data_IF_399452085315
#
_entry.id   IF_399452085315
#
_cell.length_a   1.000
_cell.length_b   1.000
_cell.length_c   1.000
_cell.angle_alpha   90.00
_cell.angle_beta   90.00
_cell.angle_gamma   90.00
#
_symmetry.space_group_name_H-M   'P 1'
#
loop_
_entity.id
_entity.type
_entity.pdbx_description
1 polymer ?
#
# COMPACT_ATOMS: atom_id res chain seq x y z
N UNK A 1 27.49 36.51 11.61
CA UNK A 1 26.69 35.71 11.33
C UNK A 1 25.91 35.28 9.78
N UNK A 2 24.85 35.96 9.81
CA UNK A 2 24.39 36.68 8.31
C UNK A 2 25.57 36.77 7.25
N UNK A 3 26.28 37.17 7.29
CA UNK A 3 27.24 38.00 6.31
C UNK A 3 28.06 36.13 6.08
N UNK A 4 28.49 36.05 7.18
CA UNK A 4 29.35 34.94 7.01
C UNK A 4 28.50 33.55 5.97
N UNK A 5 26.92 33.32 5.85
CA UNK A 5 26.07 32.45 5.46
C UNK A 5 25.67 32.95 3.55
N UNK A 6 25.89 34.41 4.00
CA UNK A 6 25.33 34.61 2.64
C UNK A 6 25.98 36.38 2.38
N UNK A 7 27.29 36.05 1.56
CA UNK A 7 28.04 36.97 1.38
C UNK A 7 27.74 37.94 0.32
N UNK A 8 26.61 37.41 -0.78
CA UNK A 8 25.81 38.39 -1.65
C UNK A 8 24.03 39.07 -0.82
N UNK A 9 24.65 38.85 0.49
CA UNK A 9 23.05 39.37 0.88
C UNK A 9 21.93 39.25 0.01
N UNK A 10 21.81 37.76 -0.67
CA UNK A 10 20.38 37.56 -1.84
C UNK A 10 19.62 37.46 -0.89
N UNK A 11 19.35 36.88 0.38
CA UNK A 11 18.33 36.17 1.37
C UNK A 11 18.54 37.21 2.43
N UNK A 12 18.83 37.80 2.79
CA UNK A 12 18.89 38.23 4.09
C UNK A 12 18.04 39.54 4.16
N UNK A 13 16.91 39.47 4.99
CA UNK A 13 16.10 40.60 5.52
C UNK A 13 16.44 41.31 6.60
N UNK A 14 16.60 42.55 7.00
CA UNK A 14 17.09 42.75 8.27
C UNK A 14 15.63 43.65 8.85
N UNK A 15 15.56 43.19 10.21
CA UNK A 15 14.47 43.07 10.58
C UNK A 15 15.03 44.36 12.29
N UNK A 16 14.48 45.45 12.49
CA UNK A 16 14.72 46.24 13.74
C UNK A 16 13.22 46.20 14.50
N UNK A 17 13.91 45.97 15.92
CA UNK A 17 12.96 45.50 16.71
C UNK A 17 12.97 46.99 17.89
N UNK A 18 12.23 46.95 18.84
CA UNK A 18 12.63 47.78 19.96
C UNK A 18 12.69 49.50 19.71
N UNK A 19 11.89 50.02 18.51
CA UNK A 19 12.38 51.63 18.00
C UNK A 19 11.96 52.20 19.26
N UNK A 20 10.99 52.02 20.29
CA UNK A 20 10.20 52.62 21.08
C UNK A 20 11.17 52.57 22.21
N UNK A 21 12.35 52.20 22.52
CA UNK A 21 12.66 51.75 23.39
C UNK A 21 14.27 52.79 23.82
N UNK A 22 14.69 53.14 22.28
CA UNK A 22 15.76 53.97 22.53
C UNK A 22 16.17 55.49 23.32
N UNK A 23 17.17 55.93 23.39
CA UNK A 23 17.78 56.84 24.57
C UNK A 23 17.75 58.19 23.45
N UNK A 24 16.84 59.03 23.92
CA UNK A 24 16.83 60.36 22.83
C UNK A 24 18.54 61.11 22.72
N UNK A 25 18.13 61.11 21.20
CA UNK A 25 19.39 61.20 20.51
C UNK A 25 20.30 60.03 19.53
N UNK A 26 19.58 59.03 19.62
CA UNK A 26 20.47 57.48 19.06
C UNK A 26 19.50 57.53 18.32
N UNK A 27 18.00 57.95 17.94
CA UNK A 27 17.14 57.77 16.82
C UNK A 27 17.63 58.11 15.48
N UNK A 28 18.88 58.72 15.30
CA UNK A 28 18.88 59.26 13.33
C UNK A 28 19.89 57.94 13.68
N UNK A 29 20.80 57.57 14.55
CA UNK A 29 21.66 56.38 14.29
C UNK A 29 20.52 55.00 13.61
N UNK A 30 19.36 54.83 13.99
CA UNK A 30 18.87 53.67 14.16
C UNK A 30 18.34 53.75 12.25
N UNK A 31 17.41 55.36 11.98
CA UNK A 31 17.11 55.90 11.09
C UNK A 31 17.60 55.67 10.03
N UNK A 32 18.95 55.65 9.86
CA UNK A 32 20.03 55.64 8.46
C UNK A 32 20.28 54.02 8.35
N UNK A 33 19.85 52.85 9.46
CA UNK A 33 19.98 51.56 9.49
C UNK A 33 18.50 51.53 8.43
N UNK A 34 17.53 51.59 8.67
CA UNK A 34 16.41 51.71 8.72
C UNK A 34 16.07 51.91 7.02
N UNK A 35 16.55 52.71 7.03
CA UNK A 35 16.55 53.93 5.47
C UNK A 35 17.75 53.12 4.49
N UNK A 36 18.23 51.95 5.15
CA UNK A 36 19.37 51.14 4.37
C UNK A 36 20.68 51.78 3.81
N UNK A 37 20.83 52.90 4.89
CA UNK A 37 21.87 53.99 4.04
C UNK A 37 23.39 53.01 4.58
N UNK A 38 23.48 52.64 6.02
CA UNK A 38 24.78 52.05 6.28
C UNK A 38 25.03 50.83 6.58
N UNK A 39 24.32 49.44 6.63
CA UNK A 39 24.27 48.59 6.29
C UNK A 39 23.07 48.29 5.21
N UNK A 40 23.67 48.24 3.94
CA UNK A 40 22.99 48.05 2.71
C UNK A 40 22.93 46.56 2.37
N UNK A 41 21.49 46.35 2.93
CA UNK A 41 20.67 44.82 2.32
C UNK A 41 19.86 45.15 0.66
N UNK A 42 19.37 43.59 0.27
CA UNK A 42 18.70 43.49 -1.21
C UNK A 42 17.59 43.78 -0.48
N UNK A 43 16.73 43.02 0.66
CA UNK A 43 15.74 43.24 0.64
C UNK A 43 15.46 44.64 2.00
N UNK A 44 16.41 45.41 2.23
CA UNK A 44 15.96 46.19 3.06
C UNK A 44 15.74 45.95 4.51
N UNK A 45 15.35 46.66 5.34
CA UNK A 45 15.42 46.96 6.64
C UNK A 45 13.56 47.39 6.96
N UNK A 46 13.01 46.63 8.04
CA UNK A 46 12.14 46.41 8.31
C UNK A 46 11.95 47.23 9.88
N UNK A 47 10.85 48.01 10.11
CA UNK A 47 11.02 48.52 11.79
C UNK A 47 9.88 47.71 11.90
N UNK A 48 9.61 47.01 13.22
CA UNK A 48 8.56 46.84 14.02
C UNK A 48 8.56 47.34 15.49
N UNK A 49 7.25 47.42 15.92
CA UNK A 49 7.46 47.78 17.43
C UNK A 49 6.12 46.63 18.23
N UNK A 50 6.88 45.94 18.88
CA UNK A 50 6.65 45.04 19.88
C UNK A 50 5.79 45.10 21.37
N UNK A 51 5.32 44.28 21.92
CA UNK A 51 4.77 44.68 22.92
C UNK A 51 6.03 44.45 24.02
N UNK A 52 5.80 45.58 25.47
CA UNK A 52 6.64 45.71 26.11
C UNK A 52 6.78 45.10 27.11
N UNK A 53 7.58 45.07 28.43
CA UNK A 53 7.57 43.82 29.22
C UNK A 53 6.15 44.50 30.14
N UNK A 54 5.93 45.58 30.18
CA UNK A 54 4.82 46.26 30.81
C UNK A 54 3.50 45.88 30.43
N UNK A 55 3.36 46.09 29.16
CA UNK A 55 2.11 45.61 28.13
C UNK A 55 1.62 44.02 27.93
N UNK A 56 2.49 43.39 28.24
CA UNK A 56 2.38 41.95 28.13
C UNK A 56 1.97 41.49 29.75
N UNK A 57 2.30 42.59 30.85
CA UNK A 57 1.62 42.35 31.87
C UNK A 57 0.17 42.62 32.79
N UNK A 58 -0.07 43.91 31.55
CA UNK A 58 -1.13 44.38 31.49
C UNK A 58 -2.30 43.58 30.32
N UNK A 59 -1.92 42.67 29.83
CA UNK A 59 -3.09 41.90 29.18
C UNK A 59 -3.02 42.86 28.16
N UNK A 60 -2.47 43.25 27.10
CA UNK A 60 -2.60 43.91 25.93
C UNK A 60 -2.47 42.51 24.85
N UNK A 61 -3.30 42.47 24.01
CA UNK A 61 -3.74 41.48 23.20
C UNK A 61 -3.56 41.83 21.91
N UNK A 62 -2.47 40.91 21.01
CA UNK A 62 -2.05 40.71 19.69
C UNK A 62 -2.34 42.14 18.96
N UNK A 63 -3.76 42.01 18.56
CA UNK A 63 -4.74 42.81 17.68
C UNK A 63 -4.43 44.40 18.32
N UNK A 64 -4.47 45.05 19.85
CA UNK A 64 -4.07 45.72 20.27
C UNK A 64 -2.63 46.27 20.21
N UNK A 65 -1.68 45.46 20.12
CA UNK A 65 -0.20 45.93 19.64
C UNK A 65 -0.53 46.40 17.67
N UNK A 66 -1.40 45.57 17.31
CA UNK A 66 -1.02 46.18 15.65
C UNK A 66 -1.76 47.41 15.79
N UNK A 67 -2.59 47.39 16.63
CA UNK A 67 -3.43 48.81 16.64
C UNK A 67 -2.20 50.21 17.07
N UNK A 68 -1.18 50.02 17.96
CA UNK A 68 -0.61 50.94 18.81
C UNK A 68 0.81 50.57 17.90
N UNK A 69 0.83 49.30 17.29
CA UNK A 69 2.14 49.96 16.34
C UNK A 69 1.79 50.98 14.93
N UNK A 70 0.78 50.65 14.39
CA UNK A 70 0.38 51.46 13.25
C UNK A 70 -0.09 52.62 14.04
N UNK A 71 -0.26 53.04 14.84
CA UNK A 71 -0.95 54.64 15.63
C UNK A 71 0.77 55.19 15.53
N UNK A 72 1.68 54.35 16.21
CA UNK A 72 3.37 54.73 16.96
C UNK A 72 4.01 55.32 15.32
N UNK A 73 4.00 54.81 14.71
CA UNK A 73 4.56 55.11 12.85
C UNK A 73 3.96 55.95 12.38
N UNK A 74 2.45 55.97 12.55
CA UNK A 74 1.66 57.20 11.88
C UNK A 74 1.71 58.58 12.33
N UNK A 75 2.44 58.57 14.18
CA UNK A 75 2.24 59.99 14.71
C UNK A 75 3.35 60.24 15.58
N UNK A 76 4.47 59.53 15.19
CA UNK A 76 5.52 59.27 16.72
C UNK A 76 6.63 59.93 15.53
N UNK A 77 7.15 61.10 15.64
CA UNK A 77 8.22 61.79 14.81
C UNK A 77 10.01 61.04 15.79
N UNK A 78 10.65 60.69 15.22
CA UNK A 78 10.85 60.63 13.59
C UNK A 78 10.36 59.22 12.69
N UNK A 79 10.02 58.34 13.54
CA UNK A 79 9.40 57.22 12.57
C UNK A 79 8.37 57.44 11.59
N UNK A 80 7.69 58.58 11.63
CA UNK A 80 6.78 58.41 10.22
C UNK A 80 7.57 59.65 9.34
N UNK A 81 8.88 59.31 9.30
CA UNK A 81 9.64 59.47 7.95
C UNK A 81 10.39 58.49 7.23
N UNK A 82 10.07 57.22 7.93
CA UNK A 82 10.38 56.01 6.77
C UNK A 82 8.87 55.52 6.16
N UNK A 83 9.45 54.73 4.94
CA UNK A 83 8.70 54.26 4.22
C UNK A 83 7.70 53.46 4.72
N UNK A 84 6.35 54.02 4.42
CA UNK A 84 5.11 52.93 4.92
C UNK A 84 4.48 51.19 4.88
N UNK A 85 5.52 50.74 3.20
CA UNK A 85 5.98 49.42 3.18
C UNK A 85 7.45 49.11 3.86
N UNK A 86 8.01 49.57 4.83
CA UNK A 86 9.10 49.33 5.61
C UNK A 86 8.49 48.86 6.68
N UNK A 87 7.64 49.66 7.72
CA UNK A 87 6.84 50.17 8.77
C UNK A 87 6.17 48.74 9.28
N UNK A 88 6.25 48.35 10.84
CA UNK A 88 4.94 47.49 11.37
C UNK A 88 5.08 45.85 10.70
N UNK A 89 4.46 45.08 11.45
CA UNK A 89 4.41 43.97 11.76
C UNK A 89 3.81 43.04 9.86
N UNK A 90 3.00 43.83 9.65
CA UNK A 90 2.18 43.39 8.88
C UNK A 90 2.62 43.28 7.33
N UNK A 91 3.60 44.69 6.94
CA UNK A 91 4.19 44.10 5.90
C UNK A 91 5.43 43.32 5.41
N UNK A 92 6.15 43.10 7.34
CA UNK A 92 7.53 42.26 7.71
C UNK A 92 6.32 40.86 6.72
N UNK A 93 4.96 40.89 7.60
CA UNK A 93 4.09 39.00 7.17
C UNK A 93 4.12 39.02 5.84
N UNK A 94 3.67 39.87 4.67
CA UNK A 94 3.28 39.76 3.98
C UNK A 94 4.94 39.71 3.08
N UNK A 95 5.72 40.64 3.13
CA UNK A 95 7.20 40.57 2.40
C UNK A 95 7.54 38.91 2.82
N UNK A 96 7.71 38.29 3.86
CA UNK A 96 8.27 37.10 4.24
C UNK A 96 7.37 36.09 3.98
N UNK A 97 6.13 36.02 3.65
CA UNK A 97 5.15 34.90 3.10
C UNK A 97 5.56 35.20 1.49
N UNK A 98 5.53 36.03 0.79
CA UNK A 98 5.43 35.81 -0.16
C UNK A 98 7.48 35.16 -0.95
N UNK A 99 8.44 35.93 -0.12
CA UNK A 99 9.63 35.51 -0.22
C UNK A 99 9.66 33.97 0.13
N UNK A 100 9.13 33.41 0.79
CA UNK A 100 8.86 31.90 1.57
C UNK A 100 7.97 31.03 0.12
N UNK A 101 6.92 31.86 -0.29
CA UNK A 101 6.76 31.36 -1.25
C UNK A 101 7.10 31.29 -3.18
N UNK A 102 7.65 32.39 -3.04
CA UNK A 102 8.64 32.41 -4.55
C UNK A 102 9.72 30.86 -4.25
N UNK A 103 10.85 31.01 -2.90
CA UNK A 103 11.48 29.92 -2.91
C UNK A 103 10.55 28.94 -3.08
N UNK A 104 9.92 28.44 -2.31
CA UNK A 104 9.12 27.11 -2.27
C UNK A 104 8.72 27.21 -4.04
N UNK A 105 8.40 27.64 -5.14
CA UNK A 105 7.87 27.99 -6.13
C UNK A 105 8.81 27.40 -7.08
N UNK A 106 10.37 28.38 -6.51
CA UNK A 106 11.48 28.00 -7.21
C UNK A 106 12.31 26.32 -6.95
N UNK A 107 12.18 26.00 -5.66
CA UNK A 107 13.06 24.78 -5.25
C UNK A 107 12.12 23.44 -5.26
N UNK A 108 10.66 23.72 -5.23
CA UNK A 108 9.80 22.46 -5.69
C UNK A 108 10.08 21.70 -6.67
N UNK A 109 9.98 22.08 -7.95
CA UNK A 109 10.06 21.41 -8.72
C UNK A 109 11.71 20.66 -9.07
N UNK A 110 12.39 20.72 -8.93
CA UNK A 110 13.62 20.26 -8.55
C UNK A 110 13.80 18.87 -7.39
N UNK A 111 13.01 19.28 -6.62
CA UNK A 111 12.54 18.37 -5.21
C UNK A 111 12.07 17.43 -5.81
N UNK A 112 10.47 17.23 -6.42
CA UNK A 112 9.83 16.53 -7.24
C UNK A 112 10.60 15.88 -8.11
N UNK A 113 11.45 16.29 -9.01
CA UNK A 113 12.26 16.08 -9.70
C UNK A 113 12.85 14.68 -9.12
N UNK A 114 13.96 14.64 -8.51
CA UNK A 114 14.64 14.19 -7.34
C UNK A 114 13.99 13.01 -6.71
N UNK A 115 12.59 13.22 -6.10
CA UNK A 115 12.41 11.76 -5.98
C UNK A 115 11.60 10.85 -6.81
N UNK A 116 11.36 11.84 -7.95
CA UNK A 116 10.93 10.57 -9.28
C UNK A 116 12.30 9.80 -9.75
N UNK A 117 13.11 10.46 -9.49
CA UNK A 117 14.18 9.70 -10.32
C UNK A 117 14.99 8.78 -9.47
N UNK A 118 14.70 9.18 -7.84
CA UNK A 118 15.17 7.86 -7.10
C UNK A 118 14.15 6.96 -6.94
N UNK A 119 13.11 7.49 -6.86
CA UNK A 119 11.73 6.74 -6.95
C UNK A 119 11.96 5.59 -8.05
N UNK A 120 12.28 5.88 -9.71
CA UNK A 120 12.97 5.48 -10.47
C UNK A 120 14.03 3.92 -10.60
N UNK A 121 14.99 4.90 -10.13
CA UNK A 121 16.17 3.98 -9.82
C UNK A 121 15.80 2.94 -8.83
N UNK A 122 15.12 3.22 -7.34
CA UNK A 122 15.07 2.33 -6.40
C UNK A 122 14.12 1.18 -7.09
N UNK A 123 12.93 1.64 -8.19
CA UNK A 123 12.27 0.58 -8.60
C UNK A 123 12.78 -0.25 -9.31
N UNK A 124 14.13 0.25 -10.60
CA UNK A 124 14.56 -0.79 -11.21
C UNK A 124 15.09 -1.62 -10.46
N UNK A 125 16.06 -1.49 -9.17
CA UNK A 125 17.15 -2.11 -8.36
C UNK A 125 16.16 -3.11 -8.01
N UNK A 126 15.07 -2.96 -7.17
CA UNK A 126 13.52 -3.68 -6.64
C UNK A 126 13.41 -4.90 -8.24
N UNK A 127 13.14 -4.80 -9.56
CA UNK A 127 12.72 -5.03 -10.33
C UNK A 127 14.48 -6.06 -10.71
N UNK A 128 15.12 -5.87 -10.62
CA UNK A 128 16.63 -6.46 -10.94
C UNK A 128 16.67 -7.88 -9.84
N UNK A 129 16.32 -7.43 -8.59
CA UNK A 129 16.05 -8.55 -7.50
C UNK A 129 15.18 -9.64 -7.76
N UNK A 130 13.87 -9.60 -8.60
CA UNK A 130 13.12 -10.59 -8.60
C UNK A 130 11.84 -10.06 -7.43
N UNK A 131 11.07 -10.96 -7.51
CA UNK A 131 9.84 -11.07 -6.28
C UNK A 131 10.66 -11.41 -5.36
N UNK A 132 9.92 -10.92 -4.35
CA UNK A 132 10.47 -11.59 -2.83
C UNK A 132 10.59 -13.47 -2.69
N UNK A 133 11.16 -14.11 -2.36
CA UNK A 133 11.08 -15.38 -2.13
C UNK A 133 11.48 -15.76 -0.43
N UNK A 134 10.92 -15.42 0.42
CA UNK A 134 11.43 -15.64 1.97
C UNK A 134 10.10 -16.46 2.24
N UNK A 135 9.23 -16.88 2.01
CA UNK A 135 7.87 -17.88 2.12
C UNK A 135 7.74 -18.75 1.60
N UNK A 136 7.50 -19.94 1.78
CA UNK A 136 7.40 -21.09 0.93
C UNK A 136 6.50 -21.07 -0.17
N UNK A 137 5.34 -20.00 0.35
CA UNK A 137 3.79 -19.57 -0.80
C UNK A 137 4.92 -18.90 -2.07
N UNK A 138 5.75 -18.09 -1.62
CA UNK A 138 6.54 -16.97 -2.74
C UNK A 138 7.87 -17.97 -3.26
N UNK A 139 8.27 -19.01 -3.01
CA UNK A 139 8.73 -19.66 -3.78
C UNK A 139 8.04 -20.97 -4.61
N UNK A 140 7.30 -20.99 -4.18
CA UNK A 140 6.27 -21.99 -4.83
C UNK A 140 5.92 -21.35 -6.17
N UNK A 141 5.75 -19.79 -6.17
CA UNK A 141 4.95 -18.69 -7.09
C UNK A 141 5.89 -18.35 -8.22
N UNK A 142 7.47 -18.82 -7.28
CA UNK A 142 8.46 -18.97 -9.04
C UNK A 142 8.79 -20.31 -9.33
N UNK A 143 9.08 -21.25 -8.84
CA UNK A 143 9.33 -22.19 -8.91
C UNK A 143 8.57 -23.19 -10.05
N UNK A 144 6.94 -22.72 -9.51
CA UNK A 144 5.86 -23.62 -10.35
C UNK A 144 5.73 -23.38 -11.92
N UNK A 145 5.60 -22.17 -12.03
CA UNK A 145 5.89 -21.85 -13.31
C UNK A 145 7.03 -21.66 -14.16
N UNK A 146 8.32 -21.85 -13.66
CA UNK A 146 9.78 -22.52 -14.36
C UNK A 146 9.62 -23.37 -14.22
N UNK A 147 9.39 -24.43 -13.50
CA UNK A 147 9.60 -26.17 -13.76
C UNK A 147 8.33 -26.33 -14.88
N UNK A 148 7.02 -26.06 -15.03
CA UNK A 148 6.25 -26.07 -16.11
C UNK A 148 6.11 -25.30 -17.35
N UNK A 149 7.15 -24.28 -17.68
CA UNK A 149 7.94 -23.88 -18.75
C UNK A 149 8.76 -24.79 -19.32
N UNK A 150 9.43 -25.12 -18.13
CA UNK A 150 10.97 -26.00 -18.64
C UNK A 150 10.12 -27.69 -19.19
N UNK A 151 9.38 -28.31 -18.74
CA UNK A 151 8.28 -29.64 -19.50
C UNK A 151 7.76 -28.69 -20.35
N UNK A 152 6.76 -28.18 -20.55
CA UNK A 152 5.89 -27.04 -21.85
C UNK A 152 7.18 -27.51 -22.99
N UNK A 153 8.35 -27.08 -22.79
CA UNK A 153 9.36 -26.71 -23.71
C UNK A 153 9.87 -27.58 -24.17
N UNK A 154 9.99 -29.05 -23.41
CA UNK A 154 10.96 -30.52 -23.68
C UNK A 154 9.38 -31.06 -24.25
N UNK A 155 7.60 -31.21 -23.72
CA UNK A 155 7.34 -32.21 -24.46
C UNK A 155 6.72 -31.34 -26.06
N UNK A 156 6.52 -30.03 -25.79
CA UNK A 156 6.06 -29.55 -27.44
C UNK A 156 7.48 -28.97 -28.11
N UNK A 157 8.73 -29.49 -28.61
CA UNK A 157 9.40 -28.39 -29.07
C UNK A 157 8.91 -27.73 -30.38
N UNK A 158 8.40 -27.64 -30.72
CA UNK A 158 7.55 -26.87 -31.93
C UNK A 158 7.68 -25.25 -31.03
N UNK A 159 7.77 -24.27 -31.69
CA UNK A 159 7.34 -23.11 -30.98
C UNK A 159 6.76 -22.45 -31.24
N UNK A 160 6.11 -22.19 -32.51
CA UNK A 160 4.71 -21.89 -32.79
C UNK A 160 3.73 -22.57 -32.11
N UNK A 161 3.39 -23.99 -32.38
CA UNK A 161 2.75 -24.86 -31.84
C UNK A 161 2.45 -24.11 -30.29
N UNK A 162 3.90 -24.50 -29.30
CA UNK A 162 3.85 -24.10 -28.06
C UNK A 162 3.01 -23.01 -27.50
N UNK A 163 3.28 -21.92 -28.38
CA UNK A 163 2.68 -20.13 -28.06
C UNK A 163 1.40 -20.36 -28.31
N UNK A 164 1.07 -20.80 -29.31
CA UNK A 164 -0.29 -20.79 -29.70
C UNK A 164 -1.43 -21.76 -28.35
N UNK A 165 -0.98 -22.50 -28.14
CA UNK A 165 -1.29 -23.96 -27.22
C UNK A 165 -1.55 -23.09 -25.81
N UNK A 166 -0.51 -22.45 -25.67
CA UNK A 166 0.16 -21.58 -24.21
C UNK A 166 -1.30 -20.78 -24.26
N UNK A 167 -0.74 -20.12 -25.17
CA UNK A 167 -1.93 -18.71 -25.72
C UNK A 167 -3.28 -19.16 -25.31
N UNK A 168 -3.66 -20.38 -25.58
CA UNK A 168 -5.04 -21.06 -25.14
C UNK A 168 -5.56 -21.32 -23.93
N UNK A 169 -4.49 -22.11 -23.24
CA UNK A 169 -4.63 -23.09 -22.15
C UNK A 169 -4.39 -21.75 -20.99
N UNK A 170 -3.60 -20.62 -21.12
CA UNK A 170 -3.62 -19.54 -20.38
C UNK A 170 -5.00 -18.63 -20.22
N UNK A 171 -5.80 -18.17 -21.44
CA UNK A 171 -6.95 -17.90 -21.34
C UNK A 171 -8.22 -18.55 -20.30
N UNK A 172 -7.92 -20.22 -20.36
CA UNK A 172 -8.97 -21.16 -20.04
C UNK A 172 -8.77 -20.61 -18.25
N UNK A 173 -7.22 -20.89 -18.16
CA UNK A 173 -6.76 -20.72 -16.65
C UNK A 173 -7.46 -19.22 -16.19
N UNK A 174 -7.01 -17.97 -17.12
CA UNK A 174 -7.46 -16.87 -16.34
C UNK A 174 -9.14 -16.95 -16.14
N UNK A 175 -9.79 -17.32 -16.94
CA UNK A 175 -11.08 -18.34 -16.51
C UNK A 175 -11.53 -18.47 -15.45
N UNK A 176 -11.41 -19.67 -15.55
CA UNK A 176 -11.70 -20.10 -14.46
C UNK A 176 -11.15 -19.41 -12.74
N UNK A 177 -9.72 -19.20 -12.79
CA UNK A 177 -9.70 -18.58 -11.38
C UNK A 177 -10.05 -17.06 -11.32
N UNK A 178 -10.77 -16.24 -12.07
CA UNK A 178 -11.31 -14.99 -12.14
C UNK A 178 -13.29 -15.92 -11.51
N UNK A 179 -13.50 -16.83 -12.18
CA UNK A 179 -14.43 -17.33 -11.58
C UNK A 179 -14.54 -17.61 -10.33
N UNK A 180 -13.31 -18.25 -10.01
CA UNK A 180 -13.34 -19.28 -8.38
C UNK A 180 -13.11 -17.95 -7.39
N UNK A 181 -11.90 -16.62 -7.95
CA UNK A 181 -12.29 -15.71 -7.20
C UNK A 181 -13.61 -15.19 -6.70
N UNK A 182 -14.22 -14.50 -7.73
CA UNK A 182 -15.98 -14.02 -7.64
C UNK A 182 -16.92 -14.95 -6.62
N UNK A 183 -16.67 -15.60 -6.85
CA UNK A 183 -17.45 -17.09 -5.66
C UNK A 183 -16.97 -16.74 -4.36
N UNK A 184 -15.66 -17.35 -4.44
CA UNK A 184 -14.77 -17.15 -2.85
C UNK A 184 -15.48 -15.43 -2.45
N UNK A 185 -15.39 -14.51 -2.99
CA UNK A 185 -15.61 -13.32 -2.89
C UNK A 185 -17.12 -13.26 -2.30
N UNK A 186 -18.08 -13.94 -3.27
CA UNK A 186 -19.74 -14.28 -2.61
C UNK A 186 -19.67 -14.89 -1.39
N UNK A 187 -18.92 -15.87 -1.54
CA UNK A 187 -18.69 -16.95 0.16
C UNK A 187 -18.49 -15.90 1.22
N UNK A 188 -17.41 -15.21 1.12
CA UNK A 188 -16.59 -13.90 2.30
C UNK A 188 -18.19 -12.83 2.84
N UNK A 189 -18.69 -12.43 1.41
CA UNK A 189 -19.73 -11.85 1.48
C UNK A 189 -21.01 -12.29 2.28
N UNK A 190 -21.48 -13.61 2.30
CA UNK A 190 -22.69 -13.67 2.87
C UNK A 190 -22.30 -14.59 4.28
N UNK A 191 -21.11 -14.63 4.46
CA UNK A 191 -20.02 -15.10 5.82
C UNK A 191 -20.35 -13.79 6.60
N UNK A 192 -19.87 -12.36 6.22
CA UNK A 192 -19.63 -10.70 6.83
C UNK A 192 -20.99 -10.54 6.79
N UNK A 193 -21.93 -10.24 6.29
CA UNK A 193 -23.09 -9.31 5.69
C UNK A 193 -24.40 -10.25 6.19
N UNK A 194 -24.03 -11.89 5.81
CA UNK A 194 -25.34 -12.16 6.31
C UNK A 194 -25.52 -12.63 7.48
N UNK A 195 -27.20 -12.69 7.82
CA UNK A 195 -27.58 -12.65 9.65
C UNK A 195 -26.79 -14.50 9.98
N UNK A 196 -26.68 -13.42 11.31
CA UNK A 196 -26.04 -14.83 12.36
C UNK A 196 -26.79 -15.59 12.70
N UNK A 197 -26.86 -16.66 12.16
CA UNK A 197 -28.18 -17.97 12.34
C UNK A 197 -27.51 -19.05 12.11
N UNK A 198 -27.55 -19.84 13.16
CA UNK A 198 -27.45 -21.40 13.25
C UNK A 198 -28.40 -22.58 13.68
N UNK A 199 -29.02 -23.43 12.46
CA UNK A 199 -29.24 -23.81 13.27
C UNK A 199 -28.68 -25.88 13.52
N UNK A 200 -28.02 -25.87 13.00
CA UNK A 200 -26.33 -26.05 13.45
C UNK A 200 -26.38 -27.29 15.25
N UNK A 201 -26.82 -28.55 14.84
CA UNK A 201 -26.98 -29.22 16.55
C UNK A 201 -25.83 -28.96 17.46
N UNK A 202 -24.57 -28.97 16.73
CA UNK A 202 -24.23 -28.89 17.62
C UNK A 202 -23.46 -27.25 18.79
N UNK A 203 -24.48 -26.24 17.91
CA UNK A 203 -24.30 -25.39 18.53
C UNK A 203 -24.57 -24.74 19.85
N UNK A 204 -25.84 -26.03 20.31
CA UNK A 204 -26.21 -25.80 21.96
C UNK A 204 -24.60 -26.34 22.69
N UNK A 205 -24.41 -27.34 21.84
CA UNK A 205 -23.22 -28.21 22.51
C UNK A 205 -21.76 -27.52 23.09
N UNK A 206 -21.37 -26.82 21.92
CA UNK A 206 -20.44 -25.54 21.78
C UNK A 206 -20.65 -24.90 22.81
N UNK A 207 -21.66 -23.88 23.00
CA UNK A 207 -21.99 -23.43 23.99
C UNK A 207 -21.92 -23.75 25.72
N UNK A 208 -22.27 -24.79 25.50
CA UNK A 208 -22.17 -25.82 27.02
C UNK A 208 -21.06 -26.15 27.33
N UNK A 209 -20.04 -26.24 26.31
CA UNK A 209 -18.44 -27.02 26.19
C UNK A 209 -17.81 -25.80 26.87
N UNK A 210 -18.00 -24.32 25.91
CA UNK A 210 -17.16 -23.09 26.30
C UNK A 210 -17.57 -22.84 27.83
N UNK A 211 -18.90 -22.97 28.24
CA UNK A 211 -19.12 -22.34 29.86
C UNK A 211 -18.60 -23.20 30.55
N UNK A 212 -18.74 -24.88 30.71
CA UNK A 212 -17.65 -25.68 31.07
C UNK A 212 -16.57 -25.37 31.39
N UNK A 213 -15.64 -24.99 30.39
CA UNK A 213 -14.51 -24.67 30.22
C UNK A 213 -14.23 -23.43 31.14
N UNK A 214 -14.54 -22.29 30.84
CA UNK A 214 -14.67 -21.22 31.86
C UNK A 214 -14.97 -21.17 33.47
N UNK A 215 -16.23 -22.05 33.78
CA UNK A 215 -16.35 -22.26 35.18
C UNK A 215 -15.32 -22.72 35.77
N UNK A 216 -14.51 -23.80 34.97
CA UNK A 216 -13.45 -25.00 35.83
C UNK A 216 -11.96 -23.97 35.21
N UNK A 217 -12.30 -22.74 34.52
CA UNK A 217 -11.01 -21.95 34.65
C UNK A 217 -10.92 -21.32 36.01
N UNK A 218 -12.43 -20.53 36.46
CA UNK A 218 -12.94 -19.32 37.40
C UNK A 218 -12.72 -20.79 38.67
N UNK A 219 -12.80 -21.65 38.88
CA UNK A 219 -13.01 -22.71 40.14
C UNK A 219 -11.52 -22.89 40.48
N UNK A 220 -10.84 -23.14 39.10
CA UNK A 220 -9.52 -23.28 39.39
C UNK A 220 -8.60 -22.23 40.14
N UNK A 221 -8.84 -20.43 39.66
CA UNK A 221 -8.45 -19.58 40.28
C UNK A 221 -9.00 -19.28 41.34
N UNK A 222 -9.52 -19.80 42.40
CA UNK A 222 -10.25 -20.43 43.57
C UNK A 222 -9.35 -21.26 44.08
N UNK A 223 -8.37 -22.13 43.34
CA UNK A 223 -7.92 -23.06 44.63
C UNK A 223 -8.37 -24.59 43.90
N UNK A 224 -9.50 -24.33 43.57
CA UNK A 224 -10.34 -25.67 43.40
C UNK A 224 -10.01 -26.68 42.40
N UNK A 225 -9.26 -27.53 42.25
CA UNK A 225 -8.36 -28.75 41.25
C UNK A 225 -8.97 -29.98 41.45
N UNK A 226 -8.92 -30.81 40.37
CA UNK A 226 -9.98 -32.17 40.54
C UNK A 226 -8.71 -33.29 41.18
N UNK A 227 -7.77 -33.12 41.30
CA UNK A 227 -6.57 -33.76 42.10
C UNK A 227 -6.69 -33.62 43.70
N UNK A 228 -7.47 -32.97 43.89
CA UNK A 228 -7.10 -33.11 46.00
C UNK A 228 -8.75 -32.57 46.05
N UNK A 229 -8.54 -33.88 47.33
CA UNK A 229 -9.94 -33.71 48.44
C UNK A 229 -9.89 -32.42 49.01
N UNK A 230 -10.89 -31.38 48.52
CA UNK A 230 -10.41 -30.58 49.40
C UNK A 230 -12.00 -29.84 49.90
N UNK A 231 -11.81 -29.51 51.37
CA UNK A 231 -13.05 -28.89 51.99
C UNK A 231 -13.66 -27.22 51.20
N UNK A 232 -13.93 -27.28 50.50
CA UNK A 232 -14.47 -25.83 49.64
C UNK A 232 -15.61 -25.43 50.61
N UNK A 233 -15.86 -24.17 51.17
CA UNK A 233 -16.42 -23.42 51.60
C UNK A 233 -17.82 -22.91 50.85
N UNK A 234 -18.83 -23.48 50.82
CA UNK A 234 -20.18 -23.15 49.62
C UNK A 234 -19.99 -21.53 50.09
N UNK A 235 -20.31 -20.63 50.34
CA UNK A 235 -19.81 -19.25 50.27
C UNK A 235 -18.63 -19.07 49.68
N UNK A 236 -17.57 -19.40 49.51
CA UNK A 236 -16.46 -19.17 48.60
C UNK A 236 -16.66 -20.03 47.22
N UNK A 237 -17.22 -21.26 46.57
CA UNK A 237 -17.87 -21.64 45.55
C UNK A 237 -19.22 -20.43 44.98
N UNK A 238 -19.96 -20.42 45.88
CA UNK A 238 -21.25 -19.39 45.29
C UNK A 238 -20.84 -18.17 44.97
N UNK A 239 -20.00 -17.82 45.58
CA UNK A 239 -18.89 -16.33 44.96
C UNK A 239 -18.09 -16.73 44.00
N UNK A 240 -17.85 -17.45 43.61
CA UNK A 240 -16.65 -17.92 42.16
C UNK A 240 -17.84 -18.51 41.15
N UNK A 241 -19.16 -18.70 41.09
CA UNK A 241 -20.21 -19.39 40.48
C UNK A 241 -20.74 -18.10 40.52
N UNK A 242 -21.16 -17.00 40.99
CA UNK A 242 -22.46 -15.79 40.71
C UNK A 242 -21.58 -15.09 40.35
N UNK A 243 -22.20 -14.24 39.07
CA UNK A 243 -21.72 -13.13 38.12
C UNK A 243 -22.48 -12.01 38.89
N UNK A 244 -22.34 -10.67 38.18
CA UNK A 244 -23.00 -9.71 38.18
C UNK A 244 -23.83 -9.87 36.79
N UNK A 245 -24.84 -9.37 36.88
CA UNK A 245 -26.02 -9.50 35.25
C UNK A 245 -25.07 -8.91 34.30
N UNK A 246 -24.46 -7.72 34.65
CA UNK A 246 -23.56 -7.26 33.32
C UNK A 246 -22.28 -8.32 32.89
N UNK A 247 -22.25 -8.78 33.68
CA UNK A 247 -20.61 -9.93 33.27
C UNK A 247 -21.82 -11.12 33.14
N UNK A 248 -22.58 -11.58 33.11
CA UNK A 248 -23.23 -12.62 32.61
C UNK A 248 -23.72 -12.53 31.13
N UNK A 249 -24.08 -10.97 31.18
CA UNK A 249 -25.00 -10.78 29.56
C UNK A 249 -23.58 -10.65 29.12
N UNK A 250 -22.48 -10.33 28.91
CA UNK A 250 -21.10 -10.24 28.20
C UNK A 250 -20.90 -11.26 27.77
N UNK A 251 -20.64 -12.55 28.80
CA UNK A 251 -20.31 -13.71 28.91
C UNK A 251 -21.00 -14.64 27.74
N UNK A 252 -22.31 -14.39 27.84
CA UNK A 252 -23.36 -15.28 27.14
C UNK A 252 -23.55 -14.89 25.83
N UNK A 253 -23.08 -13.13 25.50
CA UNK A 253 -23.01 -12.79 24.38
C UNK A 253 -21.60 -13.45 24.21
N UNK A 254 -20.62 -13.15 24.24
CA UNK A 254 -19.09 -13.87 23.67
C UNK A 254 -19.55 -15.23 23.92
N UNK A 255 -20.28 -16.19 24.56
CA UNK A 255 -19.84 -17.33 24.22
C UNK A 255 -20.76 -18.05 23.11
N UNK A 256 -21.82 -17.10 22.55
CA UNK A 256 -22.95 -17.01 21.59
C UNK A 256 -22.24 -16.59 20.11
N UNK A 257 -21.24 -16.11 20.43
CA UNK A 257 -20.76 -15.70 19.15
C UNK A 257 -18.99 -16.62 19.08
N UNK A 258 -18.38 -17.20 20.04
CA UNK A 258 -17.63 -17.71 19.71
C UNK A 258 -17.98 -19.47 19.34
N UNK A 259 -19.30 -19.91 19.64
CA UNK A 259 -19.43 -21.04 19.24
C UNK A 259 -20.48 -20.75 17.78
N UNK A 260 -20.80 -19.77 17.73
CA UNK A 260 -21.58 -19.41 16.24
C UNK A 260 -20.17 -19.60 15.24
N UNK A 261 -19.02 -18.61 15.62
CA UNK A 261 -18.03 -18.66 14.62
C UNK A 261 -17.29 -19.89 14.31
N UNK A 262 -17.05 -20.76 15.64
CA UNK A 262 -16.71 -22.55 15.35
C UNK A 262 -17.85 -23.29 14.42
N UNK A 263 -18.57 -22.70 14.41
CA UNK A 263 -19.88 -23.64 13.45
C UNK A 263 -19.62 -22.80 12.29
N UNK A 264 -19.52 -21.38 11.65
CA UNK A 264 -19.40 -20.98 10.44
C UNK A 264 -18.15 -21.19 10.25
N UNK A 265 -16.93 -21.26 10.56
CA UNK A 265 -15.59 -21.04 10.22
C UNK A 265 -15.41 -22.67 9.57
N UNK A 266 -16.25 -23.81 9.93
CA UNK A 266 -16.14 -24.93 9.45
C UNK A 266 -16.69 -25.23 8.36
N UNK A 267 -18.21 -24.77 8.01
CA UNK A 267 -18.74 -24.33 6.68
C UNK A 267 -18.43 -23.29 5.84
N UNK A 268 -17.31 -22.47 6.17
CA UNK A 268 -17.02 -21.73 5.27
C UNK A 268 -16.04 -22.53 4.51
N UNK A 269 -15.23 -23.07 5.86
CA UNK A 269 -13.99 -23.74 4.96
C UNK A 269 -14.25 -25.10 3.86
N UNK A 270 -15.35 -25.58 4.49
CA UNK A 270 -16.16 -27.02 3.43
C UNK A 270 -17.03 -26.62 2.40
N UNK A 271 -17.39 -25.43 2.44
CA UNK A 271 -17.65 -24.13 1.19
C UNK A 271 -16.76 -23.61 0.37
N UNK A 272 -15.44 -23.39 0.73
CA UNK A 272 -14.11 -23.06 0.17
C UNK A 272 -13.75 -23.87 -1.16
N UNK A 273 -13.57 -24.99 -0.03
CA UNK A 273 -13.24 -26.41 -0.72
C UNK A 273 -13.50 -26.89 -2.02
N UNK A 274 -15.12 -27.17 -1.64
CA UNK A 274 -16.11 -28.16 -2.59
C UNK A 274 -16.62 -26.99 -3.44
N UNK A 275 -17.00 -25.69 -3.22
CA UNK A 275 -17.49 -24.43 -4.16
C UNK A 275 -16.41 -23.73 -5.03
N UNK A 276 -15.17 -23.17 -4.24
CA UNK A 276 -14.27 -22.68 -5.08
C UNK A 276 -12.94 -23.75 -5.71
N UNK A 277 -12.52 -24.72 -4.78
CA UNK A 277 -11.58 -25.67 -5.25
C UNK A 277 -11.51 -26.27 -6.39
N UNK A 278 -12.56 -27.60 -5.72
CA UNK A 278 -12.52 -28.45 -6.31
C UNK A 278 -13.80 -28.12 -7.67
N UNK A 279 -14.64 -27.04 -7.79
CA UNK A 279 -15.83 -27.07 -8.82
C UNK A 279 -14.82 -26.34 -9.57
N UNK A 280 -14.21 -25.49 -9.33
CA UNK A 280 -13.34 -24.19 -10.55
C UNK A 280 -12.21 -24.66 -10.55
N UNK A 281 -11.42 -25.03 -9.57
CA UNK A 281 -10.05 -25.47 -9.85
C UNK A 281 -9.78 -26.90 -10.65
N UNK A 282 -10.41 -27.68 -9.23
CA UNK A 282 -9.61 -29.08 -9.63
C UNK A 282 -10.82 -30.03 -10.11
N UNK A 283 -11.72 -29.54 -10.88
CA UNK A 283 -12.90 -30.23 -11.44
C UNK A 283 -12.50 -30.54 -12.67
N UNK A 284 -13.85 -31.32 -13.58
CA UNK A 284 -13.44 -31.93 -14.74
C UNK A 284 -13.03 -30.95 -15.73
N UNK A 285 -13.43 -29.85 -15.59
CA UNK A 285 -13.18 -28.11 -16.14
C UNK A 285 -12.33 -27.44 -15.92
N UNK A 286 -11.48 -27.71 -14.32
CA UNK A 286 -10.69 -26.82 -13.82
C UNK A 286 -9.23 -27.07 -14.43
N UNK A 287 -8.46 -25.75 -14.25
CA UNK A 287 -7.35 -25.58 -15.20
C UNK A 287 -6.13 -26.91 -14.63
N UNK A 288 -6.35 -27.67 -13.74
CA UNK A 288 -5.48 -29.06 -13.68
C UNK A 288 -5.69 -30.00 -14.77
N UNK A 289 -6.80 -30.13 -15.33
CA UNK A 289 -7.19 -31.06 -16.18
C UNK A 289 -7.75 -30.51 -17.90
N UNK A 290 -6.94 -28.90 -18.28
CA UNK A 290 -6.98 -28.51 -19.15
C UNK A 290 -6.89 -29.18 -20.24
N UNK A 291 -5.45 -29.68 -20.21
CA UNK A 291 -4.75 -29.91 -21.66
C UNK A 291 -5.24 -31.90 -21.44
N UNK A 292 -6.60 -31.98 -21.94
CA UNK A 292 -6.52 -32.95 -21.93
C UNK A 292 -6.85 -34.19 -23.74
N UNK A 293 -7.39 -35.21 -24.05
CA UNK A 293 -7.53 -35.83 -25.50
C UNK A 293 -8.94 -35.33 -25.24
N UNK A 294 -9.98 -35.35 -24.36
CA UNK A 294 -11.09 -34.85 -24.98
C UNK A 294 -11.09 -33.48 -24.97
N UNK A 295 -10.52 -32.81 -24.43
CA UNK A 295 -10.47 -31.18 -24.88
C UNK A 295 -9.90 -30.70 -26.12
N UNK A 296 -8.94 -31.70 -26.59
CA UNK A 296 -8.25 -31.72 -28.27
C UNK A 296 -9.70 -32.19 -28.89
N UNK A 297 -10.27 -33.49 -28.74
CA UNK A 297 -11.31 -34.11 -29.62
C UNK A 297 -12.73 -33.11 -30.04
N UNK A 298 -12.75 -32.35 -28.91
CA UNK A 298 -13.98 -30.93 -28.63
C UNK A 298 -13.44 -29.87 -29.81
N UNK A 299 -12.20 -29.85 -30.00
CA UNK A 299 -11.75 -28.64 -30.86
C UNK A 299 -12.51 -28.74 -32.48
N UNK A 300 -12.96 -27.18 -33.36
CA UNK A 300 -13.18 -27.85 -33.98
C UNK A 300 -11.75 -27.57 -35.02
N UNK A 301 -11.95 -27.91 -36.29
CA UNK A 301 -11.31 -27.71 -37.55
C UNK A 301 -10.48 -26.61 -37.61
N UNK A 302 -10.68 -25.61 -37.57
CA UNK A 302 -10.40 -24.21 -37.19
C UNK A 302 -9.52 -23.67 -36.31
N UNK A 303 -9.94 -24.62 -34.98
CA UNK A 303 -9.18 -24.15 -33.96
C UNK A 303 -8.24 -24.64 -33.78
N UNK A 304 -8.37 -26.05 -34.10
CA UNK A 304 -7.14 -26.96 -34.58
C UNK A 304 -6.03 -26.55 -35.67
N UNK A 305 -6.58 -25.87 -36.99
CA UNK A 305 -5.35 -24.91 -37.50
C UNK A 305 -4.80 -23.62 -36.56
N UNK A 306 -5.51 -23.30 -35.78
CA UNK A 306 -4.97 -21.83 -35.16
C UNK A 306 -4.65 -22.41 -34.52
N UNK A 307 -3.79 -23.49 -34.02
CA UNK A 307 -3.14 -23.99 -32.90
C UNK A 307 -1.64 -24.91 -33.53
N UNK A 308 -2.29 -26.04 -34.09
CA UNK A 308 -0.95 -26.95 -35.16
C UNK A 308 -0.77 -26.97 -36.67
N UNK A 309 -1.57 -26.00 -36.99
CA UNK A 309 -1.05 -25.11 -38.68
C UNK A 309 0.90 -24.79 -38.54
N UNK A 310 0.94 -25.71 -39.15
CA UNK A 310 2.57 -25.26 -39.89
C UNK A 310 2.74 -23.57 -40.30
N UNK A 311 3.63 -23.07 -39.94
CA UNK A 311 4.19 -21.42 -40.39
C UNK A 311 4.27 -22.12 -42.04
N UNK A 312 4.30 -20.70 -42.85
CA UNK A 312 4.91 -21.11 -44.45
C UNK A 312 6.20 -21.11 -44.32
N UNK A 313 7.04 -20.84 -44.21
CA UNK A 313 8.17 -21.09 -44.09
C UNK A 313 9.07 -22.41 -43.96
N UNK A 314 8.20 -23.41 -42.40
CA UNK A 314 8.27 -24.28 -42.22
C UNK A 314 7.48 -25.12 -43.08
N UNK A 315 6.66 -25.03 -44.11
CA UNK A 315 5.58 -26.22 -44.80
C UNK A 315 6.51 -25.65 -46.46
N UNK A 316 7.11 -24.50 -46.62
CA UNK A 316 8.11 -24.63 -47.72
C UNK A 316 8.96 -25.21 -47.91
N UNK A 317 9.99 -25.19 -46.65
CA UNK A 317 11.26 -25.91 -46.36
C UNK A 317 10.66 -27.53 -47.12
N UNK A 318 9.81 -28.16 -45.73
CA UNK A 318 9.39 -29.21 -46.22
C UNK A 318 9.04 -29.36 -47.74
N UNK A 319 8.62 -29.13 -48.18
CA UNK A 319 8.28 -29.24 -49.56
C UNK A 319 9.10 -29.21 -50.36
N UNK A 320 10.50 -28.25 -50.36
CA UNK A 320 11.37 -28.21 -50.95
C UNK A 320 12.65 -29.36 -51.04
N UNK A 321 12.43 -29.95 -49.33
CA UNK A 321 13.42 -30.97 -48.92
C UNK A 321 12.44 -32.74 -49.36
N UNK A 322 11.53 -32.16 -49.61
CA UNK A 322 10.81 -33.50 -50.12
C UNK A 322 11.31 -34.04 -51.49
N UNK A 323 10.77 -33.02 -52.44
CA UNK A 323 11.05 -32.86 -53.56
C UNK A 323 12.54 -33.18 -53.82
N UNK A 324 13.73 -32.55 -53.09
CA UNK A 324 14.97 -32.99 -53.05
C UNK A 324 15.40 -34.33 -52.75
N UNK A 325 14.60 -34.66 -51.59
CA UNK A 325 14.62 -36.27 -51.61
C UNK A 325 14.36 -37.08 -52.73
N UNK A 326 13.00 -37.00 -53.14
CA UNK A 326 12.91 -37.66 -54.22
C UNK A 326 13.75 -37.97 -55.24
N UNK A 327 14.19 -36.10 -55.84
CA UNK A 327 15.67 -36.50 -56.83
C UNK A 327 16.65 -37.18 -56.36
N UNK A 328 17.15 -37.40 -55.32
CA UNK A 328 18.26 -38.28 -55.13
C UNK A 328 17.52 -39.81 -54.83
N UNK A 329 16.81 -39.87 -54.55
CA UNK A 329 16.20 -41.49 -54.64
C UNK A 329 16.52 -41.92 -55.96
N UNK A 330 15.78 -41.41 -57.13
CA UNK A 330 15.87 -41.59 -57.82
C UNK A 330 16.72 -41.63 -58.67
N UNK A 331 17.74 -40.77 -58.30
CA UNK A 331 19.44 -40.97 -58.62
C UNK A 331 20.06 -42.33 -58.21
N UNK A 332 19.57 -42.76 -57.02
CA UNK A 332 20.37 -43.99 -56.45
C UNK A 332 20.33 -44.62 -56.70
N UNK A 333 18.70 -45.03 -57.17
CA UNK A 333 18.29 -46.21 -57.62
C UNK A 333 18.55 -46.47 -59.02
N UNK A 334 19.03 -45.80 -60.28
CA UNK A 334 19.53 -45.56 -61.54
C UNK A 334 20.79 -45.95 -61.10
N UNK A 335 21.90 -45.27 -60.23
CA UNK A 335 23.05 -45.49 -59.86
C UNK A 335 23.24 -47.32 -59.47
N UNK A 336 22.38 -47.92 -59.09
CA UNK A 336 22.34 -48.85 -58.41
C UNK A 336 21.77 -50.34 -59.32
N UNK A 337 21.07 -49.82 -60.51
CA UNK A 337 20.49 -50.35 -61.66
C UNK A 337 21.74 -50.27 -62.59
N UNK A 338 23.06 -49.46 -62.72
CA UNK A 338 23.70 -49.35 -63.33
C UNK A 338 24.95 -49.93 -63.22
N UNK A 339 24.66 -51.11 -61.64
CA UNK A 339 25.97 -51.74 -61.23
C UNK A 339 27.53 -51.23 -60.75
N UNK A 340 27.38 -49.79 -60.10
CA UNK A 340 28.50 -49.57 -59.47
C UNK A 340 27.81 -49.50 -57.72
#
# INVERSE_FOLDING_TARGET
MARAADPQDARTVGIITKCDALEPGDEDGVLRIARNEVERLNHGWYVVKNRSTREIRDGVTIEERHIREREFFASTAPWTDLPRDHVGIENVKRFLAGLLYRHIQLEFPSLVKEIEDLTQETQNQLEMLGPSRQTSIDQRRVLLPAFNDGVFGLIVPDEDLRRNLRARLQRLETSAFRTAEEYLSQLLRDEREGILQTVNNYFAENIASIREERMRARLGSLGIQDNHQQLVNIKQLMGGIHLSNDDQAIYDSHDTLKAFYKVALKRFTDNVIVQVTERHLLGPRGPVKLLSPELIGELSDGELADIASENFATSSARTELQARMDRLHRALDIARQAGI
#
